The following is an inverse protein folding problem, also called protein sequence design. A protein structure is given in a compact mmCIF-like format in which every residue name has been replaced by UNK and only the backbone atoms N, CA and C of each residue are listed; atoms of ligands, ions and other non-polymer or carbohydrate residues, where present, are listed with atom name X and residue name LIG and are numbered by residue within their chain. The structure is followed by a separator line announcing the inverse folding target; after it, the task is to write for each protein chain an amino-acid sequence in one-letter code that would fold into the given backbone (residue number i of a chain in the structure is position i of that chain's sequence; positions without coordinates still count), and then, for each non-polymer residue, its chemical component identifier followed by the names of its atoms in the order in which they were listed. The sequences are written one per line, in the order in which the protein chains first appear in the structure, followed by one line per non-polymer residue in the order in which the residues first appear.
data_IF_039094672908
#
_entry.id   IF_039094672908
#
_cell.length_a   1.000
_cell.length_b   1.000
_cell.length_c   1.000
_cell.angle_alpha   90.00
_cell.angle_beta   90.00
_cell.angle_gamma   90.00
#
_symmetry.space_group_name_H-M   'P 1'
#
loop_
_entity.id
_entity.type
_entity.pdbx_description
1 polymer ?
#
# COMPACT_ATOMS: atom_id res chain seq x y z
N UNK A 1 -6.14 11.27 -38.81
CA UNK A 1 -5.73 10.18 -37.37
C UNK A 1 -7.17 10.33 -37.05
N UNK A 2 -7.51 8.99 -36.74
CA UNK A 2 -8.73 8.43 -35.64
C UNK A 2 -8.92 9.88 -34.61
N UNK A 3 -10.17 10.27 -34.65
CA UNK A 3 -10.54 11.50 -33.80
C UNK A 3 -10.12 11.02 -32.01
N UNK A 4 -9.86 9.93 -31.76
CA UNK A 4 -9.44 9.16 -30.43
C UNK A 4 -8.32 10.17 -29.90
N UNK A 5 -7.32 9.18 -31.05
CA UNK A 5 -5.98 9.64 -31.01
C UNK A 5 -5.42 11.57 -30.80
N UNK A 6 -6.25 12.15 -31.98
CA UNK A 6 -6.07 13.45 -31.16
C UNK A 6 -6.50 14.23 -30.20
N UNK A 7 -7.73 13.81 -29.15
CA UNK A 7 -8.19 13.62 -28.05
C UNK A 7 -6.89 13.38 -27.13
N UNK A 8 -6.45 11.93 -27.80
CA UNK A 8 -5.23 11.30 -26.55
C UNK A 8 -3.94 12.37 -26.41
N UNK A 9 -4.05 13.07 -27.53
CA UNK A 9 -2.18 13.87 -27.50
C UNK A 9 -2.80 15.25 -27.23
N UNK A 10 -4.12 15.36 -26.97
CA UNK A 10 -4.67 17.38 -26.03
C UNK A 10 -4.88 16.97 -24.40
N UNK A 11 -5.05 15.53 -24.13
CA UNK A 11 -5.27 15.52 -22.71
C UNK A 11 -3.59 14.97 -22.68
N UNK A 12 -2.57 14.95 -23.18
CA UNK A 12 -1.26 13.66 -22.78
C UNK A 12 -0.40 15.47 -22.91
N UNK A 13 -0.46 16.88 -23.47
CA UNK A 13 0.31 17.43 -23.36
C UNK A 13 0.33 18.22 -21.97
N UNK A 14 1.57 18.80 -21.84
CA UNK A 14 1.95 19.35 -20.80
C UNK A 14 1.55 20.75 -20.44
N UNK A 15 0.61 21.53 -21.55
CA UNK A 15 0.11 22.69 -21.45
C UNK A 15 -1.67 22.12 -20.62
N UNK A 16 -2.22 21.25 -21.04
CA UNK A 16 -3.45 20.76 -20.74
C UNK A 16 -2.86 20.37 -19.12
N UNK A 17 -2.12 19.54 -18.93
CA UNK A 17 -2.15 19.37 -17.24
C UNK A 17 -2.23 20.50 -16.46
N UNK A 18 -0.99 21.22 -16.74
CA UNK A 18 -1.03 22.72 -16.11
C UNK A 18 -2.43 23.43 -16.07
N UNK A 19 -2.94 22.85 -17.31
CA UNK A 19 -4.32 24.04 -17.37
C UNK A 19 -4.95 22.96 -16.14
N UNK A 20 -5.32 21.98 -16.24
CA UNK A 20 -5.94 21.33 -15.04
C UNK A 20 -5.81 21.80 -13.95
N UNK A 21 -4.12 21.39 -13.59
CA UNK A 21 -4.07 21.98 -12.30
C UNK A 21 -3.86 23.42 -12.12
N UNK A 22 -4.02 24.42 -12.38
CA UNK A 22 -4.97 25.82 -11.80
C UNK A 22 -5.95 25.67 -11.65
N UNK A 23 -6.96 24.92 -12.67
CA UNK A 23 -8.45 25.14 -12.41
C UNK A 23 -8.33 24.23 -11.22
N UNK A 24 -8.00 23.01 -10.47
CA UNK A 24 -7.89 23.01 -9.46
C UNK A 24 -7.04 23.66 -8.56
N UNK A 25 -6.74 23.96 -8.82
CA UNK A 25 -5.63 25.18 -7.43
C UNK A 25 -6.52 26.24 -7.10
N UNK A 26 -7.17 26.82 -8.42
CA UNK A 26 -8.05 28.06 -8.24
C UNK A 26 -9.19 28.03 -7.42
N UNK A 27 -9.93 26.55 -8.04
CA UNK A 27 -11.46 26.36 -7.14
C UNK A 27 -11.00 25.83 -5.63
N UNK A 28 -9.80 25.41 -5.09
CA UNK A 28 -9.52 25.09 -3.59
C UNK A 28 -9.30 26.58 -3.10
N UNK A 29 -8.75 27.15 -3.56
CA UNK A 29 -8.37 28.78 -3.45
C UNK A 29 -10.19 29.57 -3.05
N UNK A 30 -10.87 28.98 -4.26
CA UNK A 30 -12.37 29.74 -3.50
C UNK A 30 -12.69 29.15 -2.47
N UNK A 31 -12.84 27.67 -2.80
CA UNK A 31 -13.26 27.22 -1.46
C UNK A 31 -12.84 27.30 0.05
N UNK A 32 -11.81 27.83 0.04
CA UNK A 32 -10.68 28.79 1.15
C UNK A 32 -11.47 29.85 1.81
N UNK A 33 -11.75 30.50 0.65
CA UNK A 33 -12.62 31.82 0.56
C UNK A 33 -13.99 31.60 1.46
N UNK A 34 -14.53 30.74 0.74
CA UNK A 34 -15.95 30.54 1.23
C UNK A 34 -16.72 29.97 2.73
N UNK A 35 -15.02 29.60 3.26
CA UNK A 35 -15.09 29.94 4.88
C UNK A 35 -15.15 30.99 5.72
N UNK A 36 -15.31 32.43 4.58
CA UNK A 36 -15.47 34.04 5.26
C UNK A 36 -16.34 34.10 4.75
N UNK A 37 -17.12 34.74 5.94
CA UNK A 37 -18.64 35.14 5.88
C UNK A 37 -18.27 36.66 5.23
N UNK A 38 -17.17 37.30 5.15
CA UNK A 38 -16.81 38.50 4.55
C UNK A 38 -16.52 38.31 3.47
N UNK A 39 -16.13 37.36 2.80
CA UNK A 39 -15.74 37.02 1.14
C UNK A 39 -17.09 36.54 0.59
N UNK A 40 -17.64 35.47 1.13
CA UNK A 40 -19.23 35.16 0.71
C UNK A 40 -20.07 36.34 0.33
N UNK A 41 -20.22 37.17 1.27
CA UNK A 41 -21.13 38.10 1.39
C UNK A 41 -20.86 39.56 0.60
N UNK A 42 -18.99 39.63 -0.22
CA UNK A 42 -19.10 40.89 -1.16
C UNK A 42 -18.66 39.58 -2.84
N UNK A 43 -18.53 38.45 -2.63
CA UNK A 43 -17.87 38.14 -3.76
C UNK A 43 -18.84 36.32 -3.89
N UNK A 44 -19.74 36.18 -3.52
CA UNK A 44 -20.41 34.99 -3.22
C UNK A 44 -20.58 34.25 -4.61
N UNK A 45 -21.64 35.09 -5.71
CA UNK A 45 -21.79 34.74 -6.90
C UNK A 45 -20.95 34.37 -7.37
N UNK A 46 -19.42 35.44 -7.64
CA UNK A 46 -17.83 35.11 -8.32
C UNK A 46 -17.80 33.45 -8.34
N UNK A 47 -17.59 33.16 -6.36
CA UNK A 47 -16.97 32.10 -5.89
C UNK A 47 -18.03 31.23 -6.38
N UNK A 48 -19.24 30.98 -6.45
CA UNK A 48 -20.09 30.15 -6.76
C UNK A 48 -19.81 29.75 -8.67
N UNK A 49 -19.75 30.60 -9.54
CA UNK A 49 -19.82 30.49 -10.91
C UNK A 49 -18.27 29.88 -11.06
N UNK A 50 -17.39 29.96 -10.46
CA UNK A 50 -15.92 29.61 -10.58
C UNK A 50 -15.81 28.25 -10.08
N UNK A 51 -16.64 27.80 -9.05
CA UNK A 51 -16.81 25.96 -8.95
C UNK A 51 -17.66 25.50 -9.40
N UNK A 52 -18.75 26.06 -10.19
CA UNK A 52 -19.42 25.24 -11.44
C UNK A 52 -18.70 25.23 -12.71
N UNK A 53 -17.70 26.49 -12.80
CA UNK A 53 -16.67 26.34 -14.15
C UNK A 53 -15.53 25.02 -13.61
N UNK A 54 -15.21 25.12 -12.84
CA UNK A 54 -14.30 24.31 -12.83
C UNK A 54 -15.13 22.30 -12.80
N UNK A 55 -15.81 22.15 -11.80
CA UNK A 55 -16.86 21.51 -12.00
C UNK A 55 -17.37 20.89 -13.60
N UNK A 56 -17.62 21.29 -14.56
CA UNK A 56 -18.00 21.66 -15.97
C UNK A 56 -16.59 21.00 -16.34
N UNK A 57 -15.43 21.98 -16.32
CA UNK A 57 -14.30 21.16 -17.27
C UNK A 57 -13.73 20.24 -16.41
N UNK A 58 -14.18 19.81 -15.56
CA UNK A 58 -13.74 18.82 -14.64
C UNK A 58 -14.41 17.23 -15.37
N UNK A 59 -15.75 17.61 -15.45
CA UNK A 59 -16.93 16.54 -16.24
C UNK A 59 -16.40 16.42 -17.26
N UNK A 60 -15.85 17.46 -18.31
CA UNK A 60 -15.52 17.23 -19.83
C UNK A 60 -14.11 16.25 -19.79
N UNK A 61 -13.33 16.70 -18.97
CA UNK A 61 -11.97 16.16 -18.89
C UNK A 61 -12.17 14.76 -18.63
N UNK A 62 -12.88 13.99 -17.30
CA UNK A 62 -13.08 12.83 -17.21
C UNK A 62 -14.02 11.91 -18.32
N UNK A 63 -14.70 12.97 -19.00
CA UNK A 63 -15.87 12.03 -20.22
C UNK A 63 -14.68 11.99 -21.60
N UNK A 64 -13.98 12.89 -21.42
CA UNK A 64 -12.95 13.00 -22.06
C UNK A 64 -11.84 11.62 -22.23
N UNK A 65 -11.34 11.72 -20.90
CA UNK A 65 -10.63 10.53 -20.23
C UNK A 65 -11.12 9.10 -20.47
N UNK A 66 -12.15 9.05 -20.60
CA UNK A 66 -13.66 7.39 -20.62
C UNK A 66 -13.18 7.38 -22.06
N UNK A 67 -13.43 8.68 -22.88
CA UNK A 67 -13.66 7.91 -24.14
C UNK A 67 -12.39 7.56 -25.32
N UNK A 68 -11.42 7.67 -24.49
CA UNK A 68 -9.82 7.58 -25.00
C UNK A 68 -9.45 6.01 -24.57
N UNK A 69 -10.00 6.13 -23.25
CA UNK A 69 -9.26 4.59 -22.34
C UNK A 69 -10.17 3.30 -22.15
N UNK A 70 -11.82 3.98 -22.33
CA UNK A 70 -12.79 2.80 -22.29
C UNK A 70 -12.44 2.16 -21.23
N UNK A 71 -12.10 1.00 -21.27
CA UNK A 71 -12.46 -0.52 -20.36
C UNK A 71 -11.44 -0.06 -19.53
N UNK A 72 -10.06 0.48 -20.28
CA UNK A 72 -8.62 0.55 -19.38
C UNK A 72 -9.23 1.68 -18.05
N UNK A 73 -9.65 2.61 -18.48
CA UNK A 73 -10.29 3.67 -17.74
C UNK A 73 -10.55 2.72 -15.95
N UNK A 74 -11.08 2.16 -16.33
CA UNK A 74 -11.41 1.63 -15.04
C UNK A 74 -10.51 0.67 -14.36
N UNK A 75 -9.57 0.27 -14.71
CA UNK A 75 -8.53 -0.50 -14.72
C UNK A 75 -7.55 0.42 -13.73
N UNK A 76 -7.60 1.69 -14.03
CA UNK A 76 -6.69 2.91 -12.85
C UNK A 76 -7.12 3.61 -11.88
N UNK A 77 -6.78 3.18 -10.65
CA UNK A 77 -7.06 3.16 -9.44
C UNK A 77 -7.54 5.13 -9.54
N UNK A 78 -6.84 5.71 -10.27
CA UNK A 78 -6.54 7.53 -10.08
C UNK A 78 -7.88 8.12 -10.67
N UNK A 79 -8.41 7.66 -12.18
CA UNK A 79 -9.55 7.57 -12.64
C UNK A 79 -10.52 7.23 -12.05
N UNK A 80 -10.43 5.78 -11.40
CA UNK A 80 -11.88 6.22 -10.37
C UNK A 80 -12.06 6.55 -9.19
N UNK A 81 -11.07 6.85 -8.77
CA UNK A 81 -10.90 8.24 -7.73
C UNK A 81 -11.52 9.55 -8.09
N UNK A 82 -11.00 9.79 -9.50
CA UNK A 82 -11.18 11.22 -10.41
C UNK A 82 -13.10 11.01 -10.40
N UNK A 83 -13.39 10.08 -10.82
CA UNK A 83 -14.83 9.60 -10.82
C UNK A 83 -16.06 9.91 -9.73
N UNK A 84 -14.99 8.93 -8.88
CA UNK A 84 -15.93 9.01 -7.68
C UNK A 84 -16.52 10.69 -6.75
N UNK A 85 -14.85 11.49 -6.87
CA UNK A 85 -15.06 12.78 -6.60
C UNK A 85 -16.11 13.84 -7.51
N UNK A 86 -16.00 13.52 -8.87
CA UNK A 86 -16.79 13.90 -9.64
C UNK A 86 -17.90 13.92 -9.63
N UNK A 87 -18.48 12.72 -9.11
CA UNK A 87 -19.84 11.81 -8.82
C UNK A 87 -20.44 12.57 -7.41
N UNK A 88 -19.63 12.65 -6.67
CA UNK A 88 -19.96 13.15 -5.23
C UNK A 88 -20.30 14.25 -5.70
N UNK A 89 -19.97 15.30 -6.46
CA UNK A 89 -19.87 16.84 -6.61
C UNK A 89 -21.11 17.55 -7.60
N UNK A 90 -21.31 16.22 -8.57
CA UNK A 90 -22.50 15.92 -9.39
C UNK A 90 -24.17 16.10 -8.11
N UNK A 91 -23.56 15.15 -7.31
CA UNK A 91 -25.26 14.71 -6.67
C UNK A 91 -25.91 16.56 -6.54
N UNK A 92 -27.34 16.53 -6.21
CA UNK A 92 -28.20 17.22 -5.63
C UNK A 92 -28.01 17.40 -4.63
N UNK A 93 -27.66 18.32 -3.71
CA UNK A 93 -28.20 18.67 -2.33
C UNK A 93 -29.30 18.76 -1.86
N UNK A 94 -30.20 18.51 -2.52
CA UNK A 94 -31.69 17.94 -2.41
C UNK A 94 -31.72 16.98 -1.36
N UNK A 95 -32.15 17.00 0.00
CA UNK A 95 -32.52 15.92 1.12
C UNK A 95 -31.75 15.58 2.69
N UNK A 96 -31.22 17.00 2.73
CA UNK A 96 -31.08 16.88 4.51
C UNK A 96 -29.34 16.53 4.72
N UNK A 97 -28.76 15.98 3.67
CA UNK A 97 -27.28 15.27 3.97
C UNK A 97 -26.50 16.35 3.84
N UNK A 98 -26.22 17.03 4.39
CA UNK A 98 -25.41 18.27 5.21
C UNK A 98 -23.86 17.43 4.93
N UNK A 99 -23.82 16.85 5.31
CA UNK A 99 -22.59 15.58 4.97
C UNK A 99 -22.23 15.67 3.87
N UNK A 100 -22.77 15.24 2.92
CA UNK A 100 -22.58 15.36 0.84
C UNK A 100 -22.16 16.91 0.51
N UNK A 101 -22.96 17.95 1.09
CA UNK A 101 -22.28 19.33 0.87
C UNK A 101 -20.61 19.23 1.40
N UNK A 102 -20.61 18.87 2.47
CA UNK A 102 -18.85 19.02 3.01
C UNK A 102 -17.82 18.10 2.05
N UNK A 103 -19.03 16.99 1.91
CA UNK A 103 -17.88 15.86 0.81
C UNK A 103 -16.96 17.05 -0.29
N UNK A 104 -17.48 18.00 -0.77
CA UNK A 104 -17.49 18.69 -1.89
C UNK A 104 -16.08 19.32 -1.76
N UNK A 105 -15.43 19.15 -0.59
CA UNK A 105 -13.77 20.12 -0.15
C UNK A 105 -13.03 18.80 -0.75
N UNK A 106 -13.36 17.26 -0.71
CA UNK A 106 -12.83 16.60 -1.23
C UNK A 106 -12.31 16.53 -2.60
N UNK A 107 -13.11 17.59 -3.57
CA UNK A 107 -12.42 17.41 -4.73
C UNK A 107 -10.88 18.32 -5.30
N UNK A 108 -10.42 18.99 -3.88
CA UNK A 108 -9.17 19.63 -3.58
C UNK A 108 -8.17 18.64 -3.60
N UNK A 109 -8.42 17.16 -3.48
CA UNK A 109 -7.52 16.11 -3.54
C UNK A 109 -7.60 15.58 -5.05
N UNK A 110 -8.28 16.16 -5.86
CA UNK A 110 -7.74 15.64 -7.04
C UNK A 110 -6.11 16.26 -7.41
N UNK A 111 -5.93 17.06 -7.03
CA UNK A 111 -4.66 17.68 -7.13
C UNK A 111 -3.32 16.38 -6.79
N UNK A 112 -4.28 15.44 -5.91
CA UNK A 112 -2.99 14.49 -6.18
C UNK A 112 -3.34 13.44 -6.87
N UNK A 113 -4.10 13.03 -7.97
CA UNK A 113 -4.66 12.61 -9.12
C UNK A 113 -4.09 12.87 -10.56
N UNK A 114 -4.13 14.55 -9.80
CA UNK A 114 -3.21 15.30 -11.64
C UNK A 114 -1.74 15.18 -11.08
N UNK A 115 -1.28 15.68 -10.19
CA UNK A 115 -0.01 15.59 -9.43
C UNK A 115 1.10 14.55 -9.58
N UNK A 116 1.99 14.00 -10.51
CA UNK A 116 2.48 13.12 -10.26
C UNK A 116 3.56 12.56 -9.03
N UNK A 117 3.68 13.63 -8.65
CA UNK A 117 4.80 13.41 -7.52
C UNK A 117 3.74 13.21 -6.10
N UNK A 118 2.54 14.12 -5.97
CA UNK A 118 1.93 13.38 -4.87
C UNK A 118 0.65 12.02 -5.03
N UNK A 119 0.54 11.41 -6.36
CA UNK A 119 0.20 9.91 -7.07
C UNK A 119 1.38 8.85 -6.53
N UNK A 120 3.21 9.73 -6.23
CA UNK A 120 4.33 8.75 -6.11
C UNK A 120 4.19 8.48 -4.29
N UNK A 121 3.86 9.55 -3.87
CA UNK A 121 3.82 9.75 -2.43
C UNK A 121 2.89 8.60 -1.64
N UNK A 122 1.41 8.59 -2.42
CA UNK A 122 0.25 8.24 -1.86
C UNK A 122 0.30 7.27 -2.18
N UNK A 123 0.83 6.49 -3.16
CA UNK A 123 1.24 5.21 -4.22
C UNK A 123 2.00 4.83 -3.20
N UNK A 124 2.85 4.87 -2.48
CA UNK A 124 4.06 4.57 -1.88
C UNK A 124 3.42 4.21 -0.44
N UNK A 125 2.47 4.97 -0.21
CA UNK A 125 1.80 4.73 1.72
C UNK A 125 1.31 4.02 0.86
N UNK A 126 0.51 3.63 0.25
CA UNK A 126 -0.29 2.68 0.08
C UNK A 126 -0.48 1.20 -0.02
N UNK A 127 0.75 1.07 -1.18
CA UNK A 127 2.08 -0.19 -1.14
C UNK A 127 2.59 -0.58 -0.47
N UNK A 128 2.76 0.02 1.36
CA UNK A 128 3.36 -0.46 2.14
C UNK A 128 2.16 -0.86 3.57
N UNK A 129 0.94 -0.60 3.36
CA UNK A 129 -0.67 -1.40 3.73
C UNK A 129 -0.14 -2.80 3.42
N UNK A 130 -0.89 -3.49 2.66
CA UNK A 130 -0.23 -4.98 2.18
C UNK A 130 0.23 -6.34 3.08
N UNK A 131 1.88 -5.08 3.57
CA UNK A 131 2.48 -5.95 4.50
C UNK A 131 1.96 -6.65 5.75
N UNK A 132 1.49 -5.38 5.96
CA UNK A 132 0.67 -5.12 7.41
C UNK A 132 -0.47 -5.96 7.42
N UNK A 133 -0.78 -6.50 6.45
CA UNK A 133 -2.87 -6.45 6.44
C UNK A 133 -2.77 -7.61 7.95
N UNK A 134 -2.65 -8.63 8.03
CA UNK A 134 -2.52 -9.13 8.87
C UNK A 134 -2.54 -9.08 10.27
N UNK A 135 -1.20 -8.01 10.90
CA UNK A 135 -1.28 -7.26 12.09
C UNK A 135 -2.43 -6.11 12.63
N UNK A 136 -2.81 -5.50 11.01
CA UNK A 136 -3.79 -4.27 11.51
C UNK A 136 -5.36 -5.68 11.51
N UNK A 137 -5.36 -6.47 11.01
CA UNK A 137 -6.82 -7.34 11.06
C UNK A 137 -6.69 -7.91 12.56
N UNK A 138 -5.32 -8.25 13.40
CA UNK A 138 -5.44 -8.86 14.68
C UNK A 138 -5.66 -7.56 15.72
N UNK A 139 -4.93 -6.60 14.99
CA UNK A 139 -5.34 -5.00 16.00
C UNK A 139 -6.86 -4.86 16.06
N UNK A 140 -7.89 -5.10 14.71
CA UNK A 140 -9.31 -5.07 15.04
C UNK A 140 -10.08 -5.62 15.23
N UNK A 141 -9.13 -7.24 15.19
CA UNK A 141 -10.38 -8.35 16.37
C UNK A 141 -9.89 -7.93 18.06
N UNK A 142 -8.89 -7.36 18.31
CA UNK A 142 -8.54 -7.14 19.81
C UNK A 142 -9.84 -6.10 19.86
N UNK A 143 -9.54 -4.83 19.44
CA UNK A 143 -10.17 -3.98 19.30
C UNK A 143 -12.29 -4.34 19.37
N UNK A 144 -12.09 -4.78 18.49
CA UNK A 144 -13.73 -5.76 18.72
C UNK A 144 -13.95 -6.26 19.32
N UNK A 145 -13.05 -7.28 19.87
CA UNK A 145 -13.26 -8.60 20.82
C UNK A 145 -13.68 -7.65 22.57
N UNK A 146 -12.54 -6.52 22.73
CA UNK A 146 -12.74 -5.64 23.74
C UNK A 146 -13.74 -4.82 24.18
N UNK A 147 -14.47 -3.97 22.42
CA UNK A 147 -15.37 -3.27 22.45
C UNK A 147 -16.75 -4.32 23.05
N UNK A 148 -16.72 -5.34 22.33
CA UNK A 148 -17.92 -6.38 23.06
C UNK A 148 -17.96 -6.61 24.41
N UNK A 149 -16.30 -6.59 24.93
CA UNK A 149 -16.77 -6.59 26.42
C UNK A 149 -17.03 -5.59 27.25
N UNK A 150 -16.12 -4.50 26.44
CA UNK A 150 -16.91 -3.06 27.02
C UNK A 150 -18.17 -3.13 27.56
N UNK A 151 -18.58 -2.58 26.54
CA UNK A 151 -20.09 -2.90 26.47
C UNK A 151 -20.52 -3.46 27.55
N UNK A 152 -20.74 -4.89 27.16
CA UNK A 152 -21.13 -5.83 28.10
C UNK A 152 -21.35 -5.65 29.44
N UNK A 153 -20.04 -5.17 30.06
CA UNK A 153 -19.10 -5.29 31.12
C UNK A 153 -19.47 -3.52 32.34
N UNK A 154 -19.82 -2.96 31.09
CA UNK A 154 -19.72 -1.34 31.84
C UNK A 154 -21.09 -0.20 30.89
N UNK A 155 -21.96 -1.06 29.99
CA UNK A 155 -22.97 -0.03 29.48
C UNK A 155 -23.50 0.63 30.53
N UNK A 156 -24.12 -0.26 31.61
CA UNK A 156 -24.71 0.66 32.85
C UNK A 156 -24.31 1.73 33.55
N UNK A 157 -22.48 1.55 34.09
CA UNK A 157 -22.04 2.35 34.90
C UNK A 157 -21.33 3.33 33.81
N UNK A 158 -21.04 3.48 32.47
CA UNK A 158 -20.55 4.86 32.29
C UNK A 158 -20.77 4.31 30.88
N UNK A 159 -21.86 4.80 30.58
CA UNK A 159 -22.89 4.47 29.15
C UNK A 159 -22.25 5.92 27.77
N UNK A 160 -21.99 6.55 28.02
CA UNK A 160 -21.35 7.46 27.20
C UNK A 160 -19.66 6.99 26.60
N UNK A 161 -19.20 6.12 27.44
CA UNK A 161 -18.20 5.30 26.78
C UNK A 161 -18.59 3.98 26.31
N UNK A 162 -19.57 3.63 26.73
CA UNK A 162 -19.37 1.58 26.51
C UNK A 162 -20.82 1.74 26.44
N UNK A 163 -21.92 2.32 26.21
CA UNK A 163 -23.45 2.53 26.06
C UNK A 163 -23.61 1.61 24.38
N UNK A 164 -22.86 1.49 23.47
CA UNK A 164 -23.20 0.38 22.52
C UNK A 164 -21.86 0.18 22.26
N UNK A 165 -21.53 -0.84 20.75
CA UNK A 165 -20.45 -1.30 20.54
C UNK A 165 -19.92 -0.43 19.49
N UNK A 166 -20.44 0.90 19.24
CA UNK A 166 -19.63 1.68 17.91
C UNK A 166 -19.07 2.77 18.94
N UNK A 167 -19.79 2.92 20.20
CA UNK A 167 -19.38 4.26 21.28
C UNK A 167 -18.08 3.60 22.50
N UNK A 168 -18.18 1.83 22.40
CA UNK A 168 -17.18 1.24 23.24
C UNK A 168 -16.03 1.00 21.94
N UNK A 169 -16.14 1.24 20.18
CA UNK A 169 -15.04 0.79 19.59
C UNK A 169 -14.01 2.35 19.55
N UNK A 170 -15.22 3.75 19.52
CA UNK A 170 -14.37 4.72 19.82
C UNK A 170 -13.40 4.91 20.60
N UNK A 171 -13.77 4.77 22.24
CA UNK A 171 -13.39 4.80 23.35
C UNK A 171 -12.00 3.84 23.38
N UNK A 172 -12.51 2.73 22.73
CA UNK A 172 -11.05 1.91 22.68
C UNK A 172 -10.14 2.36 22.16
N UNK A 173 -10.62 3.02 20.89
CA UNK A 173 -9.68 3.66 19.85
C UNK A 173 -8.96 4.84 20.37
N UNK A 174 -9.69 5.26 21.38
CA UNK A 174 -9.47 6.79 21.78
C UNK A 174 -8.03 6.19 22.68
N UNK A 175 -8.54 5.75 23.61
CA UNK A 175 -7.45 5.37 24.76
C UNK A 175 -6.31 4.44 23.87
N UNK A 176 -6.45 3.70 23.29
CA UNK A 176 -4.86 3.31 22.28
C UNK A 176 -4.37 3.67 22.16
N UNK A 177 -4.74 5.07 21.42
CA UNK A 177 -3.75 6.41 21.23
C UNK A 177 -3.07 7.32 22.83
N UNK A 178 -3.28 6.17 23.65
CA UNK A 178 -2.96 6.99 25.30
C UNK A 178 -3.90 8.41 25.66
N UNK A 179 -4.79 8.79 24.97
CA UNK A 179 -5.83 9.75 25.43
C UNK A 179 -6.84 8.95 26.06
N UNK A 180 -6.84 10.36 27.25
CA UNK A 180 -8.39 10.09 28.11
C UNK A 180 -8.18 8.74 28.71
N UNK A 181 -7.11 8.08 28.97
CA UNK A 181 -7.40 6.51 29.09
C UNK A 181 -7.66 6.24 30.96
N UNK A 182 -6.50 6.90 31.66
CA UNK A 182 -7.00 7.12 32.89
C UNK A 182 -7.81 7.71 33.88
N UNK A 183 -8.23 8.34 32.86
CA UNK A 183 -9.96 9.38 33.46
C UNK A 183 -10.83 8.43 33.48
N UNK A 184 -11.13 7.68 32.40
CA UNK A 184 -12.36 6.61 31.84
C UNK A 184 -12.00 5.45 32.63
N UNK A 185 -10.79 5.07 32.90
CA UNK A 185 -10.57 3.90 33.79
C UNK A 185 -11.19 4.43 35.27
N UNK A 186 -10.78 5.54 35.57
CA UNK A 186 -11.00 6.21 37.33
C UNK A 186 -12.54 5.75 37.00
N UNK A 187 -13.22 6.39 36.43
CA UNK A 187 -14.77 6.71 36.30
C UNK A 187 -15.53 5.26 36.59
N UNK A 188 -14.82 4.60 35.97
CA UNK A 188 -15.62 2.93 35.77
C UNK A 188 -15.44 2.15 37.07
N UNK A 189 -13.78 2.56 37.70
CA UNK A 189 -13.24 1.85 38.80
C UNK A 189 -13.92 2.19 40.32
N UNK A 190 -15.00 3.26 39.85
CA UNK A 190 -15.41 4.08 40.73
C UNK A 190 -16.69 3.24 41.25
N UNK A 191 -17.44 2.27 40.44
CA UNK A 191 -17.87 0.89 40.81
C UNK A 191 -17.42 -0.31 40.49
N UNK A 192 -16.31 -0.51 39.66
CA UNK A 192 -15.85 -1.81 38.97
C UNK A 192 -14.27 -1.42 39.46
N UNK A 193 -14.47 -1.54 40.91
CA UNK A 193 -12.55 -1.61 41.47
C UNK A 193 -11.70 -2.25 40.78
N UNK A 194 -11.89 -3.45 39.80
CA UNK A 194 -11.36 -4.29 39.44
C UNK A 194 -11.09 -3.94 37.38
N UNK A 195 -11.65 -2.73 37.55
CA UNK A 195 -11.75 -2.34 36.11
C UNK A 195 -10.46 -1.88 35.37
N UNK A 196 -9.56 -1.87 36.31
CA UNK A 196 -7.93 -1.08 35.81
C UNK A 196 -7.41 -2.44 35.38
N UNK A 197 -7.48 -4.03 35.48
CA UNK A 197 -7.07 -5.13 35.10
C UNK A 197 -7.15 -5.32 33.96
N UNK A 198 -8.64 -4.80 33.56
CA UNK A 198 -9.16 -4.82 32.08
C UNK A 198 -8.65 -3.78 31.10
N UNK A 199 -8.39 -2.38 31.52
CA UNK A 199 -8.15 -1.90 30.84
C UNK A 199 -6.30 -1.49 30.68
N UNK A 200 -6.06 -1.69 31.62
CA UNK A 200 -4.26 -2.18 31.73
C UNK A 200 -3.98 -3.00 30.30
N UNK A 201 -4.71 -4.20 30.48
CA UNK A 201 -4.48 -5.40 29.79
C UNK A 201 -4.73 -5.20 28.78
N UNK A 202 -5.41 -4.18 27.89
CA UNK A 202 -6.00 -3.82 26.99
C UNK A 202 -4.97 -2.95 26.51
N UNK A 203 -4.24 -1.80 27.37
CA UNK A 203 -2.99 -1.27 26.65
C UNK A 203 -2.06 -1.73 26.52
N UNK A 204 -1.75 -2.80 27.52
CA UNK A 204 -0.66 -3.50 27.18
C UNK A 204 -0.46 -4.37 25.86
N UNK A 205 -1.32 -4.80 25.31
CA UNK A 205 -1.79 -5.74 24.04
C UNK A 205 -1.52 -4.43 23.27
N UNK A 206 -2.56 -3.65 22.91
CA UNK A 206 -2.78 -2.67 21.95
C UNK A 206 -1.02 -1.88 21.77
N UNK A 207 -0.53 -1.29 23.03
CA UNK A 207 0.67 -0.99 22.69
C UNK A 207 1.67 -1.66 22.17
N UNK A 208 1.76 -3.04 22.74
CA UNK A 208 2.34 -4.16 21.89
C UNK A 208 2.55 -4.46 20.56
N UNK A 209 1.48 -4.63 20.14
CA UNK A 209 0.71 -4.55 18.79
C UNK A 209 0.82 -3.79 17.82
N UNK A 210 0.93 -2.29 18.56
CA UNK A 210 1.08 -0.70 17.62
C UNK A 210 2.77 -0.74 17.28
N UNK A 211 3.44 -1.16 18.52
CA UNK A 211 4.61 -1.37 18.48
C UNK A 211 5.71 -2.08 17.44
N UNK A 212 4.63 -3.21 17.43
CA UNK A 212 5.35 -4.23 16.41
C UNK A 212 4.88 -4.06 15.20
N UNK A 213 3.80 -3.22 14.87
CA UNK A 213 3.81 -3.01 13.73
C UNK A 213 4.34 -2.03 12.88
N UNK A 214 4.96 -0.69 13.65
CA UNK A 214 5.83 0.10 13.27
C UNK A 214 7.03 -0.61 13.15
N UNK A 215 7.67 -1.90 14.22
CA UNK A 215 8.60 -2.28 13.15
C UNK A 215 8.63 -3.33 12.43
N UNK A 216 7.27 -3.59 12.07
CA UNK A 216 7.24 -4.64 11.16
C UNK A 216 7.43 -3.22 9.67
N UNK A 217 6.94 -2.27 9.86
CA UNK A 217 6.72 -1.55 8.65
C UNK A 217 8.70 -0.94 8.53
N UNK A 218 9.09 -0.65 9.66
CA UNK A 218 10.68 0.12 9.11
C UNK A 218 11.34 -1.06 8.63
N UNK A 219 11.66 -2.50 8.98
CA UNK A 219 11.82 -3.76 8.98
C UNK A 219 11.55 -4.09 7.32
N UNK A 220 10.20 -4.08 6.83
CA UNK A 220 9.99 -4.25 5.19
C UNK A 220 10.69 -3.21 4.35
N UNK A 221 10.30 -2.03 4.68
CA UNK A 221 11.20 -0.78 4.08
C UNK A 221 13.11 -1.36 4.10
N UNK A 222 13.03 -1.38 5.28
CA UNK A 222 14.71 -1.87 5.00
C UNK A 222 15.14 -2.87 3.83
N UNK A 223 14.03 -4.45 4.18
CA UNK A 223 14.44 -5.24 3.54
C UNK A 223 14.00 -5.55 2.19
N UNK A 224 13.14 -4.44 1.42
CA UNK A 224 12.82 -3.94 0.27
C UNK A 224 14.06 -3.70 -0.71
N UNK A 225 14.91 -2.61 -0.11
CA UNK A 225 16.26 -1.93 0.02
C UNK A 225 17.15 -3.38 -0.73
N UNK A 226 17.35 -4.08 0.91
CA UNK A 226 18.80 -4.96 0.48
C UNK A 226 18.59 -5.95 -0.31
N UNK A 227 17.18 -6.43 -0.58
CA UNK A 227 16.78 -7.38 -1.11
C UNK A 227 16.81 -7.23 -2.55
N UNK A 228 16.59 -5.75 -3.23
CA UNK A 228 16.97 -5.44 -4.74
C UNK A 228 18.51 -5.33 -5.16
N UNK A 229 19.24 -4.87 -4.00
CA UNK A 229 21.01 -5.02 -4.16
C UNK A 229 21.36 -5.83 -4.15
N UNK A 230 21.19 -7.10 -3.29
CA UNK A 230 21.36 -8.08 -2.97
C UNK A 230 21.35 -9.60 -4.06
N UNK A 231 19.89 -9.09 -5.23
CA UNK A 231 19.69 -9.60 -6.32
C UNK A 231 20.55 -9.50 -7.44
N UNK A 232 20.29 -8.15 -7.56
CA UNK A 232 21.46 -7.26 -8.60
C UNK A 232 23.25 -7.75 -8.41
N UNK A 233 23.32 -7.98 -7.63
CA UNK A 233 24.58 -8.40 -6.89
C UNK A 233 25.08 -9.93 -7.37
N UNK A 234 24.00 -10.48 -6.89
CA UNK A 234 23.74 -11.97 -7.86
C UNK A 234 23.78 -12.35 -9.11
N UNK A 235 23.00 -11.52 -9.68
CA UNK A 235 22.63 -11.57 -11.21
C UNK A 235 24.24 -10.80 -11.74
N UNK A 236 24.75 -9.69 -11.48
CA UNK A 236 25.99 -9.24 -11.72
C UNK A 236 27.15 -10.41 -11.70
N UNK A 237 27.90 -11.17 -10.42
CA UNK A 237 28.21 -12.18 -10.61
C UNK A 237 27.99 -13.44 -11.46
N UNK A 238 27.06 -13.78 -11.52
CA UNK A 238 26.09 -14.59 -12.43
C UNK A 238 26.82 -14.47 -13.91
N UNK A 239 26.34 -13.09 -14.09
CA UNK A 239 26.86 -12.55 -16.14
C UNK A 239 28.60 -12.17 -15.80
N UNK A 240 29.23 -12.35 -14.69
CA UNK A 240 30.57 -12.43 -14.65
C UNK A 240 31.32 -13.73 -14.85
N UNK A 241 30.35 -15.02 -13.97
CA UNK A 241 31.28 -16.22 -13.88
C UNK A 241 30.73 -17.09 -15.34
N UNK A 242 29.76 -16.39 -16.05
CA UNK A 242 29.21 -17.33 -17.43
C UNK A 242 30.27 -16.81 -18.58
N UNK A 243 30.74 -15.58 -18.09
CA UNK A 243 31.72 -14.77 -19.34
C UNK A 243 32.89 -15.22 -19.39
N UNK A 244 33.19 -16.06 -17.88
CA UNK A 244 34.90 -16.58 -17.63
C UNK A 244 34.73 -18.28 -18.32
N UNK A 245 33.39 -18.69 -17.77
CA UNK A 245 33.21 -19.90 -18.69
C UNK A 245 33.35 -19.90 -19.84
N UNK A 246 32.51 -19.13 -20.46
CA UNK A 246 32.59 -18.86 -22.49
C UNK A 246 34.28 -18.62 -22.69
N UNK A 247 35.13 -17.87 -21.85
CA UNK A 247 36.83 -17.73 -22.22
C UNK A 247 36.95 -18.89 -21.98
N UNK A 248 37.14 -19.62 -20.90
CA UNK A 248 37.49 -20.81 -21.04
C UNK A 248 37.23 -22.02 -21.61
N UNK A 249 35.99 -22.36 -21.97
CA UNK A 249 35.47 -23.12 -22.93
C UNK A 249 36.24 -22.79 -24.56
N UNK A 250 36.26 -21.42 -24.56
CA UNK A 250 37.12 -21.27 -25.86
C UNK A 250 38.66 -21.23 -25.79
N UNK A 251 39.60 -21.20 -24.97
CA UNK A 251 40.93 -21.41 -24.74
C UNK A 251 41.06 -23.20 -24.90
N UNK A 252 40.21 -24.05 -23.88
CA UNK A 252 40.70 -25.29 -23.99
C UNK A 252 40.08 -26.25 -25.20
N UNK A 253 39.21 -25.33 -26.15
CA UNK A 253 38.74 -25.60 -27.84
C UNK A 253 40.34 -25.78 -28.60
N UNK A 254 41.19 -24.52 -28.24
CA UNK A 254 41.90 -23.84 -29.30
C UNK A 254 42.90 -25.11 -28.61
N UNK A 255 42.96 -25.21 -27.61
CA UNK A 255 44.12 -26.11 -27.09
C UNK A 255 43.71 -27.90 -27.73
N UNK A 256 42.76 -27.94 -27.92
CA UNK A 256 42.30 -29.71 -28.58
C UNK A 256 42.52 -29.33 -29.72
N UNK A 257 42.12 -28.37 -30.69
CA UNK A 257 42.22 -28.15 -31.80
C UNK A 257 44.02 -28.08 -32.29
N UNK A 258 44.92 -27.81 -31.54
CA UNK A 258 46.24 -27.55 -31.62
C UNK A 258 47.08 -28.67 -31.08
N UNK A 259 46.61 -29.87 -30.83
CA UNK A 259 47.00 -31.20 -30.12
C UNK A 259 47.17 -31.97 -31.27
N UNK A 260 48.32 -32.32 -31.69
CA UNK A 260 48.62 -33.26 -32.86
C UNK A 260 47.76 -34.52 -32.34
N UNK A 261 46.94 -35.14 -32.94
CA UNK A 261 46.10 -36.74 -33.26
C UNK A 261 47.63 -37.68 -34.07
N UNK A 262 48.09 -37.96 -32.91
CA UNK A 262 48.62 -39.18 -33.26
C UNK A 262 48.34 -40.55 -33.52
N UNK A 263 48.31 -40.46 -34.49
CA UNK A 263 47.47 -42.05 -35.17
C UNK A 263 48.94 -43.45 -34.66
N UNK A 264 48.02 -44.17 -34.04
CA UNK A 264 48.82 -45.23 -33.53
C UNK A 264 50.23 -45.70 -33.18
N UNK A 265 50.79 -46.52 -32.46
CA UNK A 265 51.95 -47.45 -32.18
C UNK A 265 51.28 -48.04 -30.89
N UNK A 266 51.16 -49.87 -31.28
CA UNK A 266 51.53 -50.37 -30.24
C UNK A 266 50.58 -51.20 -29.57
N UNK A 267 50.22 -52.10 -29.77
CA UNK A 267 49.66 -53.44 -29.49
C UNK A 267 50.41 -54.24 -28.34
N UNK A 268 50.79 -53.71 -27.02
CA UNK A 268 51.30 -54.55 -26.22
C UNK A 268 50.16 -55.05 -25.18
N UNK A 269 49.57 -56.16 -25.64
CA UNK A 269 49.21 -57.11 -24.45
C UNK A 269 49.74 -56.98 -23.18
N UNK A 270 48.95 -56.68 -21.75
CA UNK A 270 49.24 -56.79 -20.79
C UNK A 270 48.26 -57.50 -19.85
N UNK A 271 48.55 -58.83 -19.53
CA UNK A 271 47.82 -59.63 -19.47
C UNK A 271 46.92 -59.75 -17.78
N UNK A 272 45.47 -60.10 -18.17
CA UNK A 272 44.45 -59.81 -16.77
C UNK A 272 45.30 -61.02 -15.61
N UNK A 273 44.99 -60.08 -14.47
CA UNK A 273 44.62 -60.93 -13.04
C UNK A 273 43.51 -61.59 -12.93
N UNK A 274 43.50 -62.79 -12.08
CA UNK A 274 42.04 -63.53 -11.88
C UNK A 274 41.62 -62.86 -11.01
N UNK A 275 40.18 -63.43 -10.71
CA UNK A 275 39.55 -62.38 -9.64
C UNK A 275 39.21 -63.39 -8.14
N UNK A 276 39.90 -62.60 -7.33
CA UNK A 276 39.82 -62.69 -5.63
C UNK A 276 38.47 -62.61 -5.02
N UNK A 277 37.89 -63.91 -4.79
CA UNK A 277 37.05 -64.18 -4.02
C UNK A 277 36.66 -62.94 -2.67
N UNK A 278 34.97 -62.51 -2.42
CA UNK A 278 35.11 -61.88 -1.73
C UNK A 278 34.38 -62.93 -0.30
N UNK A 279 35.28 -62.97 0.56
CA UNK A 279 34.62 -63.49 2.30
C UNK A 279 33.51 -62.89 2.69
N UNK A 280 32.54 -63.68 3.05
CA UNK A 280 31.62 -63.19 3.96
C UNK A 280 31.82 -63.23 5.22
N UNK A 281 31.30 -61.57 6.50
CA UNK A 281 30.82 -61.99 7.47
C UNK A 281 30.13 -60.10 7.32
N UNK A 282 29.04 -60.15 7.44
CA UNK A 282 27.73 -60.45 8.29
C UNK A 282 28.32 -59.78 9.86
N UNK A 283 27.01 -59.12 10.68
CA UNK A 283 26.69 -58.78 11.47
C UNK A 283 26.81 -56.89 11.50
N UNK A 284 26.04 -56.36 11.96
CA UNK A 284 25.05 -56.42 12.86
C UNK A 284 24.47 -55.18 13.10
N UNK A 285 22.88 -54.65 12.99
CA UNK A 285 21.91 -53.97 13.35
C UNK A 285 22.26 -53.26 14.88
N UNK A 286 21.83 -51.69 15.23
CA UNK A 286 21.28 -51.60 16.48
C UNK A 286 21.34 -50.32 16.81
N UNK A 287 20.16 -49.41 16.30
CA UNK A 287 19.21 -49.23 16.79
C UNK A 287 19.65 -48.39 18.18
N UNK A 288 19.32 -46.72 18.04
CA UNK A 288 18.53 -46.06 18.83
C UNK A 288 18.00 -44.82 18.33
#
# INVERSE_FOLDING_TARGET
MPTRERVRAVLETPRFQRFIIAVIVTNAATLGLETSAVAVGRYGTALTVVDHLALYIFVAELTAKLYVDRLRFFRDPWNLFDTLIVTVSLLPTAGGLSVLRALRILRALRLISVVPSLRRVVTALLTAVPGMTSIVLLLGLVLYVAAVMGTKLYHATAPEYFGDLPTSLFTLFQMMTGDAWSDITREVMDEHPSAWVFFVLFMLVCTFVVLNLFIAVVVSAMEDEHTEESVQATRDLGVTVLAELAALRAEVRELREGAPVTPGAGDRRVSAPAPRRRGSARGRSGSR
#
